data_IF_941661955571
#
_entry.id   IF_941661955571
#
_cell.length_a   1.000
_cell.length_b   1.000
_cell.length_c   1.000
_cell.angle_alpha   90.00
_cell.angle_beta   90.00
_cell.angle_gamma   90.00
#
_symmetry.space_group_name_H-M   'P 1'
#
loop_
_entity.id
_entity.type
_entity.pdbx_description
1 polymer ?
#
# COMPACT_ATOMS: atom_id res chain seq x y z
N UNK A 1 6.97 9.55 -3.26
CA UNK A 1 5.75 8.99 -2.44
C UNK A 1 5.39 9.76 -1.52
N UNK A 2 4.44 9.94 -0.83
CA UNK A 2 3.91 11.08 0.29
C UNK A 2 2.74 9.98 1.02
N UNK A 3 2.84 9.40 2.37
CA UNK A 3 1.78 8.77 2.97
C UNK A 3 1.22 10.16 3.80
N UNK A 4 0.20 9.98 3.78
CA UNK A 4 -0.89 10.73 4.98
C UNK A 4 -1.52 10.19 5.45
N UNK A 5 -1.19 10.00 6.87
CA UNK A 5 -2.34 9.21 7.72
C UNK A 5 -3.35 10.01 8.15
N UNK A 6 -4.45 9.69 8.33
CA UNK A 6 -6.21 9.96 8.57
C UNK A 6 -6.47 9.09 9.35
N UNK A 7 -5.98 8.17 10.28
CA UNK A 7 -6.91 7.45 11.34
C UNK A 7 -5.93 6.14 12.14
N UNK A 8 -5.70 5.83 13.45
CA UNK A 8 -5.48 4.48 13.52
C UNK A 8 -5.97 3.67 13.25
N UNK A 9 -5.33 2.34 12.89
CA UNK A 9 -5.54 0.62 13.18
C UNK A 9 -6.29 0.20 14.33
N UNK A 10 -7.24 0.09 14.18
CA UNK A 10 -8.32 -0.75 15.38
C UNK A 10 -7.58 -2.05 15.37
N UNK A 11 -7.48 -2.21 16.98
CA UNK A 11 -7.46 -4.35 17.31
C UNK A 11 -8.75 -4.78 16.63
N UNK A 12 -9.41 -5.12 15.84
CA UNK A 12 -10.77 -5.91 15.44
C UNK A 12 -9.93 -7.08 15.82
N UNK A 13 -8.96 -7.52 15.16
CA UNK A 13 -8.73 -9.28 15.25
C UNK A 13 -7.49 -9.33 15.44
N UNK A 14 -6.63 -10.09 16.23
CA UNK A 14 -5.35 -10.31 16.62
C UNK A 14 -4.06 -10.46 15.34
N UNK A 15 -4.84 -10.13 14.27
CA UNK A 15 -3.60 -10.24 13.30
C UNK A 15 -3.85 -8.70 12.34
N UNK A 16 -4.64 -8.10 12.73
CA UNK A 16 -5.15 -6.54 11.89
C UNK A 16 -4.00 -5.75 12.03
N UNK A 17 -3.06 -5.76 13.04
CA UNK A 17 -2.38 -4.88 12.83
C UNK A 17 -0.90 -6.02 12.16
N UNK A 18 -1.04 -7.00 12.33
CA UNK A 18 0.15 -7.83 11.29
C UNK A 18 0.21 -7.55 9.57
N UNK A 19 -1.37 -7.87 9.56
CA UNK A 19 -1.63 -7.85 7.78
C UNK A 19 -1.94 -5.87 7.59
N UNK A 20 -1.85 -5.42 8.77
CA UNK A 20 -1.29 -3.59 8.12
C UNK A 20 0.27 -3.37 8.13
N UNK A 21 0.91 -4.50 8.81
CA UNK A 21 2.17 -4.21 8.67
C UNK A 21 2.65 -4.47 7.21
N UNK A 22 1.96 -5.08 7.19
CA UNK A 22 2.51 -6.00 5.41
C UNK A 22 2.09 -5.22 4.53
N UNK A 23 0.53 -4.47 4.50
CA UNK A 23 0.41 -3.50 3.39
C UNK A 23 1.36 -2.59 3.28
N UNK A 24 1.77 -2.32 4.20
CA UNK A 24 2.97 -1.18 4.85
C UNK A 24 4.16 -1.05 4.04
N UNK A 25 4.48 -2.35 4.02
CA UNK A 25 5.62 -2.86 3.32
C UNK A 25 5.84 -3.10 2.25
N UNK A 26 4.37 -3.37 1.58
CA UNK A 26 4.40 -3.73 0.14
C UNK A 26 4.60 -2.13 -0.27
N UNK A 27 3.73 -1.20 -0.13
CA UNK A 27 4.10 0.17 -0.14
C UNK A 27 5.26 0.96 -0.47
N UNK A 28 6.21 0.80 0.47
CA UNK A 28 7.37 1.56 1.01
C UNK A 28 8.17 0.59 0.10
N UNK A 29 7.98 -1.13 -0.51
CA UNK A 29 9.03 -1.34 -1.21
C UNK A 29 8.42 -1.20 -2.71
N UNK A 30 7.48 -0.75 -3.00
CA UNK A 30 7.01 -0.28 -4.26
C UNK A 30 7.97 1.09 -4.91
N UNK A 31 7.73 0.67 -6.25
CA UNK A 31 8.50 1.71 -7.15
C UNK A 31 7.38 2.75 -7.44
N UNK A 32 6.89 2.20 -8.06
CA UNK A 32 5.07 2.71 -8.95
C UNK A 32 3.68 1.86 -8.07
N UNK A 33 2.98 2.58 -8.21
CA UNK A 33 1.54 2.27 -8.26
C UNK A 33 0.97 0.92 -8.26
N UNK A 34 1.57 0.25 -9.86
CA UNK A 34 1.40 -0.51 -10.89
C UNK A 34 1.78 -1.70 -9.50
N UNK A 35 2.88 -1.71 -9.01
CA UNK A 35 3.61 -2.41 -8.66
C UNK A 35 2.78 -3.16 -6.97
N UNK A 36 3.02 -1.70 -6.61
CA UNK A 36 1.66 -2.08 -5.29
C UNK A 36 0.52 -2.67 -5.53
N UNK A 37 -0.46 -2.80 -6.77
CA UNK A 37 -1.75 -3.49 -7.04
C UNK A 37 -1.26 -5.12 -7.29
N UNK A 38 0.30 -5.23 -8.05
CA UNK A 38 0.76 -6.29 -8.46
C UNK A 38 1.24 -7.26 -6.85
N UNK A 39 1.38 -6.82 -6.04
CA UNK A 39 1.94 -7.35 -4.94
C UNK A 39 1.12 -7.53 -3.63
N UNK A 40 0.23 -6.45 -3.40
CA UNK A 40 -1.40 -6.77 -3.04
C UNK A 40 -2.19 -7.99 -3.49
N UNK A 41 -2.06 -8.33 -4.50
CA UNK A 41 -2.66 -9.48 -5.15
C UNK A 41 -2.24 -10.73 -4.87
N UNK A 42 -0.79 -10.70 -5.06
CA UNK A 42 0.27 -11.46 -5.03
C UNK A 42 0.84 -12.15 -3.22
N UNK A 43 0.37 -11.08 -2.43
CA UNK A 43 0.11 -11.46 -0.84
C UNK A 43 -0.90 -10.98 -0.41
N UNK A 44 -1.98 -11.14 -0.73
CA UNK A 44 -3.69 -11.32 -0.42
C UNK A 44 -3.89 -12.38 0.38
N UNK A 45 -3.34 -13.46 0.18
CA UNK A 45 -3.50 -14.91 0.90
C UNK A 45 -2.00 -15.04 1.68
N UNK A 46 -2.62 -15.07 2.98
CA UNK A 46 -1.20 -15.48 3.93
C UNK A 46 -1.93 -16.81 4.69
N UNK A 47 -0.87 -17.77 4.85
CA UNK A 47 -1.49 -18.92 5.71
C UNK A 47 -1.66 -18.59 7.50
N UNK A 48 -1.24 -17.44 7.67
CA UNK A 48 -1.24 -17.49 9.37
C UNK A 48 -2.26 -16.67 9.66
N UNK A 49 -2.62 -15.50 9.05
CA UNK A 49 -3.96 -14.81 9.59
C UNK A 49 -4.85 -14.43 7.88
N UNK A 50 -4.86 -15.12 7.22
CA UNK A 50 -5.93 -15.32 5.76
C UNK A 50 -5.61 -14.06 5.40
N UNK A 51 -6.87 -13.35 4.68
CA UNK A 51 -6.34 -12.23 3.55
C UNK A 51 -6.13 -11.16 3.92
N UNK A 52 -5.15 -10.31 3.37
CA UNK A 52 -5.75 -8.73 3.22
C UNK A 52 -6.25 -7.62 2.86
N UNK A 53 -7.19 -8.07 2.19
CA UNK A 53 -8.22 -8.17 1.64
C UNK A 53 -9.62 -8.08 2.76
N UNK A 54 -9.67 -9.47 3.79
CA UNK A 54 -10.38 -9.89 4.61
C UNK A 54 -10.39 -8.34 5.89
N UNK A 55 -9.38 -8.19 6.24
CA UNK A 55 -9.00 -7.12 7.07
C UNK A 55 -9.22 -5.13 6.65
N UNK A 56 -8.88 -5.30 5.59
CA UNK A 56 -8.37 -4.20 4.72
C UNK A 56 -8.78 -4.06 3.52
N UNK A 57 -9.89 -2.91 3.09
CA UNK A 57 -10.55 -2.57 2.01
C UNK A 57 -9.12 -1.31 1.47
N UNK A 58 -9.02 -1.63 0.02
CA UNK A 58 -7.79 -0.55 -1.04
C UNK A 58 -8.45 0.23 -1.85
N UNK A 59 -8.38 1.29 -2.46
CA UNK A 59 -8.93 1.62 -3.84
C UNK A 59 -7.47 2.40 -4.84
N UNK A 60 -7.73 2.43 -6.05
CA UNK A 60 -6.96 2.98 -6.78
C UNK A 60 -7.60 4.30 -7.30
N UNK A 61 -7.09 5.39 -7.38
CA UNK A 61 -8.01 6.63 -7.78
C UNK A 61 -6.96 7.43 -8.66
N UNK A 62 -6.18 7.36 -10.22
CA UNK A 62 -5.21 8.15 -10.88
C UNK A 62 -4.00 7.69 -9.92
N UNK A 63 -3.52 8.07 -9.48
CA UNK A 63 -1.89 8.20 -8.82
C UNK A 63 -2.54 8.27 -7.28
N UNK A 64 -3.80 7.92 -6.61
CA UNK A 64 -3.99 8.29 -5.32
C UNK A 64 -3.83 6.71 -4.87
N UNK A 65 -3.45 5.97 -3.34
CA UNK A 65 -3.78 4.47 -3.15
C UNK A 65 -4.38 5.30 -1.68
N UNK A 66 -5.71 4.73 -1.27
CA UNK A 66 -6.56 5.18 -0.27
C UNK A 66 -6.75 3.44 0.63
N UNK A 67 -6.32 3.34 1.84
CA UNK A 67 -7.05 1.91 2.87
C UNK A 67 -7.61 2.47 3.67
N UNK A 68 -8.71 2.09 3.76
CA UNK A 68 -9.92 1.56 4.84
C UNK A 68 -9.51 0.48 5.50
N UNK A 69 -9.40 0.02 7.15
CA UNK A 69 -10.06 -0.80 7.68
C UNK A 69 -11.15 -1.40 7.84
N UNK A 70 -12.15 -2.88 7.68
CA UNK A 70 -12.85 -3.39 8.00
C UNK A 70 -13.14 -3.41 9.61
N UNK A 71 -14.33 -3.66 9.74
CA UNK A 71 -15.45 -3.27 11.08
C UNK A 71 -15.07 -4.97 11.82
N UNK A 72 -14.29 -5.60 11.16
CA UNK A 72 -13.98 -6.87 11.16
C UNK A 72 -13.72 -7.85 10.19
N UNK A 73 -12.99 -8.90 10.46
CA UNK A 73 -12.46 -9.98 9.35
C UNK A 73 -13.52 -10.25 8.79
N UNK A 74 -13.70 -9.64 7.19
CA UNK A 74 -14.34 -10.18 5.79
C UNK A 74 -15.56 -9.50 6.02
N UNK A 75 -15.90 -8.14 6.90
CA UNK A 75 -17.09 -7.56 7.22
C UNK A 75 -17.29 -6.67 5.57
N UNK A 76 -18.50 -6.78 5.29
CA UNK A 76 -18.26 -5.95 4.17
C UNK A 76 -18.47 -4.18 4.52
N UNK A 77 -18.59 -4.11 5.66
CA UNK A 77 -18.75 -2.59 5.82
C UNK A 77 -17.17 -1.96 6.83
N UNK A 78 -16.24 -0.64 6.51
CA UNK A 78 -15.28 -0.33 6.61
C UNK A 78 -15.61 0.84 7.79
N UNK A 79 -14.34 0.84 8.66
CA UNK A 79 -14.58 2.43 9.54
C UNK A 79 -14.37 3.27 8.79
N UNK A 80 -15.72 4.68 9.30
CA UNK A 80 -15.57 5.64 8.17
C UNK A 80 -14.72 6.69 7.71
N UNK A 81 -13.74 6.12 9.16
CA UNK A 81 -12.05 7.30 8.85
C UNK A 81 -11.25 6.33 7.97
N UNK A 82 -10.54 6.96 6.78
CA UNK A 82 -9.40 6.19 6.39
C UNK A 82 -8.22 6.10 7.11
N UNK A 83 -7.44 5.28 6.99
CA UNK A 83 -6.21 4.68 8.08
C UNK A 83 -4.92 5.42 6.99
N UNK A 84 -4.91 6.09 5.80
CA UNK A 84 -4.07 6.41 4.73
C UNK A 84 -4.57 7.13 3.57
N UNK A 85 -4.34 7.86 2.82
CA UNK A 85 -3.54 8.14 1.43
C UNK A 85 -2.54 8.09 1.21
N UNK A 86 -2.18 7.76 -0.05
CA UNK A 86 -0.87 7.91 -0.28
C UNK A 86 -1.06 8.65 -2.08
N UNK A 87 -0.02 9.54 -1.86
CA UNK A 87 -0.24 9.87 -3.31
C UNK A 87 1.08 9.20 -4.23
N UNK A 88 1.25 8.78 -5.12
CA UNK A 88 2.05 8.55 -6.03
C UNK A 88 2.34 9.35 -6.98
N UNK A 89 3.15 10.45 -6.47
CA UNK A 89 3.96 11.82 -7.31
C UNK A 89 4.03 11.07 -8.87
N UNK A 90 3.68 11.81 -9.67
CA UNK A 90 4.31 10.99 -10.90
C UNK A 90 5.65 11.23 -10.56
N UNK A 91 6.07 9.80 -10.88
CA UNK A 91 7.72 9.81 -11.26
C UNK A 91 7.96 10.12 -12.78
N UNK A 92 7.63 11.17 -13.09
CA UNK A 92 8.28 11.65 -14.38
C UNK A 92 9.70 12.02 -14.19
N UNK A 93 10.94 11.37 -15.02
CA UNK A 93 12.05 11.52 -14.85
C UNK A 93 12.55 11.69 -13.93
N UNK A 94 12.99 10.34 -13.08
CA UNK A 94 14.39 10.39 -12.21
C UNK A 94 15.19 8.94 -13.12
N UNK A 95 14.93 9.52 -14.10
CA UNK A 95 15.75 8.10 -15.16
C UNK A 95 16.78 9.04 -15.87
N UNK A 96 17.11 10.27 -15.47
CA UNK A 96 17.64 11.61 -16.16
C UNK A 96 19.14 11.65 -15.65
N UNK A 97 19.61 11.18 -14.18
CA UNK A 97 20.65 11.31 -13.45
C UNK A 97 21.75 10.41 -13.60
N UNK A 98 21.58 9.35 -14.12
CA UNK A 98 22.17 7.78 -13.59
C UNK A 98 22.89 7.42 -14.82
N UNK A 99 22.61 8.05 -16.01
CA UNK A 99 22.92 7.60 -17.31
C UNK A 99 23.83 9.45 -18.33
N UNK A 100 24.08 9.69 -17.36
CA UNK A 100 25.31 10.68 -17.29
C UNK A 100 26.67 10.31 -16.66
N UNK A 101 26.88 9.26 -15.80
CA UNK A 101 28.37 9.00 -15.29
C UNK A 101 29.09 7.46 -15.72
N UNK A 102 27.77 7.34 -16.89
CA UNK A 102 28.46 6.39 -17.74
C UNK A 102 28.86 6.77 -19.43
N UNK A 103 28.98 8.08 -19.73
CA UNK A 103 29.53 8.44 -21.07
C UNK A 103 31.17 9.57 -21.13
N UNK A 104 31.27 9.70 -19.63
CA UNK A 104 32.45 10.14 -19.52
C UNK A 104 33.66 9.23 -19.47
N UNK A 105 33.81 8.10 -19.36
CA UNK A 105 35.07 7.38 -19.49
C UNK A 105 35.21 6.81 -21.10
N UNK A 106 36.07 7.38 -21.94
CA UNK A 106 36.77 7.36 -23.36
C UNK A 106 37.88 8.60 -23.23
#
# INVERSE_FOLDING_TARGET
MEINFKGPVMPVDPYSQMAFVEILNILLTARHIVDVNRFLINRNTNPQFGSLSGYFRWSFSGNHFTLWQRMEYNSPVCFSRRIFSIHFGILASRNRERNKDSLTLN
#
